data_IF_569850544935
#
_entry.id   IF_569850544935
#
_cell.length_a   1.000
_cell.length_b   1.000
_cell.length_c   1.000
_cell.angle_alpha   90.00
_cell.angle_beta   90.00
_cell.angle_gamma   90.00
#
_symmetry.space_group_name_H-M   'P 1'
#
loop_
_entity.id
_entity.type
_entity.pdbx_description
1 polymer ?
#
# COMPACT_ATOMS: atom_id res chain seq x y z
N UNK A 1 42.08 19.43 6.90
CA UNK A 1 41.29 18.43 7.22
C UNK A 1 41.74 17.10 6.50
N UNK A 2 41.11 15.90 7.46
CA UNK A 2 41.76 14.70 6.47
C UNK A 2 40.50 14.23 5.80
N UNK A 3 41.43 14.27 4.71
CA UNK A 3 40.36 14.04 4.04
C UNK A 3 40.43 12.61 3.11
N UNK A 4 40.71 11.58 3.64
CA UNK A 4 40.69 9.99 3.50
C UNK A 4 39.44 9.67 4.59
N UNK A 5 39.57 10.78 6.02
CA UNK A 5 38.14 9.90 6.39
C UNK A 5 37.13 10.89 6.13
N UNK A 6 36.76 11.82 5.16
CA UNK A 6 36.03 12.64 5.23
C UNK A 6 35.64 11.39 3.42
N UNK A 7 36.04 11.18 2.64
CA UNK A 7 35.95 10.10 1.72
C UNK A 7 35.11 8.87 2.38
N UNK A 8 36.03 8.31 3.43
CA UNK A 8 35.25 7.01 3.81
C UNK A 8 34.12 6.75 4.83
N UNK A 9 33.83 8.33 5.53
CA UNK A 9 32.38 8.67 5.94
C UNK A 9 31.18 8.68 5.03
N UNK A 10 31.78 9.09 3.66
CA UNK A 10 31.12 9.79 2.81
C UNK A 10 30.23 8.09 2.11
N UNK A 11 31.22 7.51 1.81
CA UNK A 11 31.49 5.69 1.35
C UNK A 11 30.66 5.28 2.43
N UNK A 12 30.43 5.05 3.57
CA UNK A 12 30.17 4.18 4.36
C UNK A 12 28.70 4.56 4.34
N UNK A 13 28.15 6.16 3.94
CA UNK A 13 26.91 6.85 4.51
C UNK A 13 26.20 6.30 3.07
N UNK A 14 26.95 6.71 2.18
CA UNK A 14 26.10 5.58 1.07
C UNK A 14 25.68 4.14 0.88
N UNK A 15 26.58 3.69 1.29
CA UNK A 15 26.20 1.89 1.46
C UNK A 15 25.31 1.65 2.54
N UNK A 16 25.38 2.45 4.13
CA UNK A 16 24.30 2.57 4.83
C UNK A 16 23.16 3.21 4.10
N UNK A 17 22.75 4.34 2.79
CA UNK A 17 21.67 4.90 2.14
C UNK A 17 20.95 3.54 0.98
N UNK A 18 21.73 2.64 0.60
CA UNK A 18 22.10 1.76 -0.17
C UNK A 18 21.17 0.76 0.25
N UNK A 19 21.40 0.46 1.41
CA UNK A 19 20.46 -0.35 2.63
C UNK A 19 19.60 0.31 2.21
N UNK A 20 18.32 -0.40 1.86
CA UNK A 20 16.85 -0.34 1.57
C UNK A 20 16.68 -0.45 3.05
N UNK A 21 16.16 1.08 4.20
CA UNK A 21 16.39 0.86 5.73
C UNK A 21 15.51 -0.24 6.03
N UNK A 22 16.22 -1.07 7.02
CA UNK A 22 15.46 -1.27 7.63
C UNK A 22 14.58 -0.65 8.74
N UNK A 23 13.26 -0.23 8.23
CA UNK A 23 12.23 0.05 9.09
C UNK A 23 12.13 -0.94 10.04
N UNK A 24 12.39 -0.42 11.08
CA UNK A 24 12.21 -1.20 12.67
C UNK A 24 10.06 -0.74 12.06
N UNK A 25 9.78 -1.68 11.98
CA UNK A 25 8.38 -1.98 11.62
C UNK A 25 7.82 -3.08 12.76
N UNK A 26 7.32 -2.35 13.54
CA UNK A 26 6.84 -3.44 14.72
C UNK A 26 5.86 -4.48 14.05
N UNK A 27 6.36 -5.73 13.86
CA UNK A 27 5.95 -7.45 13.71
C UNK A 27 4.76 -7.00 12.61
N UNK A 28 4.88 -6.78 11.62
CA UNK A 28 4.46 -6.35 10.32
C UNK A 28 4.59 -7.53 9.33
N UNK A 29 3.39 -8.03 8.88
CA UNK A 29 3.47 -9.37 7.48
C UNK A 29 3.71 -8.68 6.37
N UNK A 30 5.04 -9.65 5.73
CA UNK A 30 5.26 -8.96 4.72
C UNK A 30 5.58 -10.08 3.45
N UNK A 31 5.82 -9.92 1.87
CA UNK A 31 5.64 -10.76 1.09
C UNK A 31 7.55 -10.73 1.16
N UNK A 32 7.99 -11.72 2.31
CA UNK A 32 9.49 -11.42 1.47
C UNK A 32 10.12 -12.61 0.62
N UNK A 33 11.12 -12.98 0.25
CA UNK A 33 11.41 -13.83 -1.33
C UNK A 33 10.85 -15.21 -1.16
N UNK A 34 11.03 -15.90 0.18
CA UNK A 34 10.59 -16.63 -0.18
C UNK A 34 9.17 -17.03 0.11
N UNK A 35 8.26 -15.97 0.70
CA UNK A 35 6.37 -16.02 0.31
C UNK A 35 6.45 -15.47 -1.24
N UNK A 36 6.75 -14.79 -1.55
CA UNK A 36 6.54 -15.11 -3.23
C UNK A 36 6.95 -16.14 -3.86
N UNK A 37 8.32 -16.38 -3.67
CA UNK A 37 8.80 -18.15 -4.10
C UNK A 37 7.12 -18.83 -4.04
N UNK A 38 6.77 -19.01 -3.16
CA UNK A 38 5.76 -20.05 -2.83
C UNK A 38 4.35 -19.46 -3.44
N UNK A 39 4.12 -17.96 -3.56
CA UNK A 39 2.83 -18.16 -4.42
C UNK A 39 3.05 -18.20 -5.61
N UNK A 40 4.35 -17.70 -6.33
CA UNK A 40 4.62 -18.37 -7.41
C UNK A 40 4.12 -19.65 -8.14
N UNK A 41 4.98 -20.49 -7.07
CA UNK A 41 4.86 -22.20 -6.81
C UNK A 41 3.50 -22.82 -7.10
N UNK A 42 2.63 -22.42 -6.51
CA UNK A 42 1.11 -22.84 -5.97
C UNK A 42 0.41 -21.59 -7.15
N UNK A 43 1.43 -21.25 -8.28
CA UNK A 43 0.17 -20.18 -9.40
C UNK A 43 -0.44 -19.40 -9.12
N UNK A 44 -0.74 -18.59 -8.19
CA UNK A 44 -0.72 -17.70 -7.62
C UNK A 44 -0.86 -16.53 -8.45
N UNK A 45 -1.94 -16.06 -9.22
CA UNK A 45 -1.98 -15.04 -10.52
C UNK A 45 -1.52 -13.55 -9.18
N UNK A 46 -0.88 -12.90 -10.11
CA UNK A 46 -0.89 -11.31 -9.81
C UNK A 46 -2.10 -10.97 -9.27
N UNK A 47 -2.45 -9.71 -8.56
CA UNK A 47 -3.59 -8.94 -8.17
C UNK A 47 -3.97 -8.30 -9.36
N UNK A 48 -5.12 -8.38 -9.43
CA UNK A 48 -5.77 -7.20 -10.26
C UNK A 48 -6.34 -5.77 -9.26
N UNK A 49 -5.58 -5.00 -9.33
CA UNK A 49 -5.49 -3.67 -8.63
C UNK A 49 -6.32 -2.30 -9.59
N UNK A 50 -6.70 -2.59 -11.06
CA UNK A 50 -7.16 -2.01 -11.62
C UNK A 50 -8.56 -0.84 -10.95
N UNK A 51 -9.28 -1.61 -10.07
CA UNK A 51 -10.30 -1.57 -9.68
C UNK A 51 -10.20 -0.29 -8.84
N UNK A 52 -9.21 0.23 -8.12
CA UNK A 52 -8.39 1.24 -7.58
C UNK A 52 -8.72 2.65 -8.10
N UNK A 53 -9.37 2.70 -9.66
CA UNK A 53 -9.05 3.99 -10.46
C UNK A 53 -10.97 3.94 -10.80
N UNK A 54 -11.83 2.97 -10.38
CA UNK A 54 -12.79 2.98 -10.76
C UNK A 54 -14.04 4.01 -9.70
N UNK A 55 -13.59 4.82 -9.76
CA UNK A 55 -14.28 6.13 -9.39
C UNK A 55 -14.57 6.87 -10.01
N UNK A 56 -15.84 7.60 -9.59
CA UNK A 56 -16.42 9.11 -10.60
C UNK A 56 -16.26 10.04 -9.62
N UNK A 57 -15.96 11.38 -10.53
CA UNK A 57 -16.62 12.62 -9.86
C UNK A 57 -17.01 13.52 -10.39
N UNK A 58 -18.26 14.24 -9.74
CA UNK A 58 -19.22 14.88 -9.99
C UNK A 58 -18.62 16.56 -10.30
N UNK A 59 -19.71 17.06 -10.96
CA UNK A 59 -19.00 18.89 -11.41
C UNK A 59 -18.69 19.41 -10.56
N UNK A 60 -18.99 19.56 -9.18
CA UNK A 60 -18.57 19.73 -7.33
C UNK A 60 -17.00 19.30 -7.54
N UNK A 61 -16.41 18.83 -7.67
CA UNK A 61 -15.33 17.86 -7.50
C UNK A 61 -15.87 16.64 -5.85
N UNK A 62 -16.87 16.08 -6.37
CA UNK A 62 -16.84 15.04 -4.71
C UNK A 62 -16.87 13.62 -5.52
N UNK A 63 -15.82 12.55 -4.54
CA UNK A 63 -15.72 11.55 -5.70
C UNK A 63 -16.99 10.52 -5.33
N UNK A 64 -16.95 9.59 -5.60
CA UNK A 64 -17.63 8.43 -5.59
C UNK A 64 -16.83 6.94 -5.77
N UNK A 65 -16.43 6.35 -4.49
CA UNK A 65 -15.61 5.62 -4.38
C UNK A 65 -16.69 3.93 -4.59
N UNK A 66 -16.49 3.25 -5.38
CA UNK A 66 -17.79 2.18 -5.83
C UNK A 66 -16.99 1.37 -4.45
N UNK A 67 -17.61 0.35 -3.80
CA UNK A 67 -17.09 -0.73 -3.18
C UNK A 67 -16.76 -2.07 -4.26
N UNK A 68 -15.97 -3.28 -3.97
CA UNK A 68 -15.48 -3.75 -4.65
C UNK A 68 -15.74 -5.55 -4.01
N UNK A 69 -16.09 -6.10 -4.94
CA UNK A 69 -15.91 -7.80 -4.33
C UNK A 69 -14.97 -8.27 -5.11
N UNK A 70 -14.37 -9.21 -4.41
CA UNK A 70 -12.97 -10.25 -5.01
C UNK A 70 -13.08 -11.63 -4.04
N UNK A 71 -12.31 -12.18 -4.23
CA UNK A 71 -11.59 -13.33 -3.98
C UNK A 71 -10.82 -13.80 -2.90
N UNK A 72 -10.61 -14.00 -1.84
CA UNK A 72 -9.36 -14.55 -1.20
C UNK A 72 -8.35 -15.77 -1.99
N UNK A 73 -6.90 -15.32 -2.18
CA UNK A 73 -6.65 -16.77 -3.00
C UNK A 73 -5.19 -17.24 -2.13
N UNK A 74 -5.11 -16.10 -0.95
CA UNK A 74 -4.19 -16.82 -0.15
C UNK A 74 -4.10 -16.01 1.37
N UNK A 75 -3.93 -16.97 2.24
CA UNK A 75 -3.87 -15.75 3.84
C UNK A 75 -2.57 -16.14 4.37
N UNK A 76 -1.70 -15.05 4.92
CA UNK A 76 -0.88 -14.97 5.85
C UNK A 76 -0.25 -14.61 7.24
N UNK A 77 -0.12 -15.52 8.03
CA UNK A 77 0.13 -15.48 9.63
C UNK A 77 1.06 -15.69 9.87
N UNK A 78 1.66 -14.15 10.30
CA UNK A 78 3.48 -14.04 10.81
C UNK A 78 3.86 -14.53 9.22
N UNK A 79 4.69 -15.31 9.43
CA UNK A 79 5.90 -15.91 8.43
C UNK A 79 5.18 -17.15 7.72
N UNK A 80 4.24 -17.76 7.34
CA UNK A 80 3.31 -18.88 6.86
C UNK A 80 2.26 -18.31 6.10
N UNK A 81 1.75 -19.16 5.62
CA UNK A 81 0.50 -18.97 4.33
C UNK A 81 -0.65 -19.94 5.27
N UNK A 82 -1.71 -19.72 5.22
CA UNK A 82 -2.22 -20.63 5.83
C UNK A 82 -3.65 -20.66 5.59
N UNK A 83 -4.76 -21.96 5.33
CA UNK A 83 -6.12 -22.31 4.21
C UNK A 83 -6.81 -21.43 5.02
N UNK A 84 -6.68 -21.09 6.22
CA UNK A 84 -7.84 -20.51 7.17
C UNK A 84 -7.27 -19.78 8.70
N UNK A 85 -7.97 -18.90 9.07
CA UNK A 85 -8.12 -17.88 10.02
C UNK A 85 -9.19 -18.16 10.98
N UNK A 86 -9.34 -18.74 12.08
CA UNK A 86 -10.71 -18.59 13.36
C UNK A 86 -10.65 -17.79 14.34
N UNK A 87 -9.21 -17.27 14.77
CA UNK A 87 -9.09 -16.51 15.76
C UNK A 87 -9.41 -14.95 15.73
N UNK A 88 -10.18 -14.55 16.34
CA UNK A 88 -10.46 -13.02 16.54
C UNK A 88 -9.25 -12.17 17.09
N UNK A 89 -8.76 -10.71 16.55
CA UNK A 89 -8.23 -9.88 16.83
C UNK A 89 -6.33 -10.35 16.20
N UNK A 90 -6.55 -11.68 15.62
CA UNK A 90 -5.00 -12.27 14.56
C UNK A 90 -5.17 -11.45 13.74
N UNK A 91 -3.46 -10.40 13.45
CA UNK A 91 -2.66 -9.76 12.54
C UNK A 91 -3.07 -10.82 11.14
N UNK A 92 -3.28 -10.70 10.00
CA UNK A 92 -2.73 -11.75 9.11
C UNK A 92 -3.04 -10.74 7.82
N UNK A 93 -2.32 -11.13 6.76
CA UNK A 93 -2.39 -10.71 5.30
C UNK A 93 -2.86 -11.19 4.64
N UNK A 94 -4.08 -10.74 3.52
CA UNK A 94 -4.64 -11.31 2.85
C UNK A 94 -4.48 -11.04 1.65
N UNK A 95 -4.45 -12.09 0.35
CA UNK A 95 -4.16 -11.43 -1.13
C UNK A 95 -5.31 -12.00 -1.47
N UNK A 96 -5.95 -11.13 -2.31
CA UNK A 96 -6.48 -11.14 -3.29
C UNK A 96 -6.69 -11.29 -4.81
N UNK A 97 -7.73 -12.01 -5.24
CA UNK A 97 -7.67 -12.19 -7.18
C UNK A 97 -7.49 -11.13 -7.72
N UNK A 98 -8.55 -9.55 -6.98
CA UNK A 98 -8.89 -7.96 -7.24
C UNK A 98 -8.81 -7.35 -6.34
N UNK A 99 -8.52 -6.20 -6.47
CA UNK A 99 -8.73 -5.02 -5.37
C UNK A 99 -8.81 -3.96 -5.97
N UNK A 100 -9.82 -2.65 -4.54
CA UNK A 100 -10.25 -1.48 -4.95
C UNK A 100 -8.89 -1.20 -3.91
N UNK A 101 -8.58 -1.74 -3.04
CA UNK A 101 -7.53 -0.34 -2.55
C UNK A 101 -6.81 0.13 -3.30
N UNK A 102 -5.69 0.78 -2.96
CA UNK A 102 -4.53 1.23 -3.34
C UNK A 102 -3.17 1.11 -2.40
N UNK A 103 -2.98 0.42 -2.70
CA UNK A 103 -1.44 -0.29 -2.26
C UNK A 103 -0.17 1.05 -2.08
N UNK A 104 0.44 1.15 -1.25
CA UNK A 104 1.95 2.18 -1.15
C UNK A 104 2.78 2.11 -2.03
N UNK A 105 2.58 3.18 -2.82
CA UNK A 105 3.69 3.47 -4.06
C UNK A 105 3.76 4.86 -4.40
N UNK A 106 4.77 5.34 -4.85
CA UNK A 106 5.20 6.76 -5.42
C UNK A 106 4.92 7.76 -4.74
N UNK A 107 5.39 7.11 -3.49
CA UNK A 107 5.54 8.78 -2.55
C UNK A 107 4.06 8.92 -1.80
N UNK A 108 2.64 7.79 -2.67
CA UNK A 108 1.45 7.97 -1.67
C UNK A 108 0.97 6.71 -0.51
N UNK A 109 0.52 6.99 0.51
CA UNK A 109 0.15 6.19 1.15
C UNK A 109 -0.80 4.82 0.91
N UNK A 110 -0.63 4.11 1.44
CA UNK A 110 -1.69 2.81 1.71
C UNK A 110 -3.17 3.27 2.10
N UNK A 111 -4.20 2.95 1.46
CA UNK A 111 -5.45 3.11 1.93
C UNK A 111 -5.56 1.78 3.58
N UNK A 112 -6.74 2.24 3.74
CA UNK A 112 -6.96 1.78 4.98
C UNK A 112 -8.99 1.21 5.03
N UNK A 113 -9.41 0.53 5.59
CA UNK A 113 -11.25 0.02 5.25
C UNK A 113 -10.71 -1.07 5.68
N UNK A 114 -12.55 -2.00 5.22
CA UNK A 114 -12.84 -3.29 5.54
C UNK A 114 -12.99 -4.25 4.92
N UNK A 115 -12.49 -5.86 4.94
CA UNK A 115 -12.62 -6.83 3.52
C UNK A 115 -13.83 -7.45 4.94
N UNK A 116 -14.70 -7.63 4.10
CA UNK A 116 -16.02 -8.35 4.77
C UNK A 116 -16.51 -9.43 4.10
N UNK A 117 -16.96 -10.67 4.93
CA UNK A 117 -17.45 -11.95 4.08
C UNK A 117 -18.96 -11.63 3.17
N UNK A 118 -18.79 -11.95 2.62
CA UNK A 118 -20.44 -12.30 1.83
C UNK A 118 -21.89 -12.88 1.81
N UNK A 119 -20.96 -13.92 2.90
CA UNK A 119 -21.70 -15.17 3.49
C UNK A 119 -22.35 -14.71 4.88
N UNK A 120 -22.90 -15.95 4.99
CA UNK A 120 -23.71 -15.42 6.45
C UNK A 120 -22.99 -15.18 7.53
N UNK A 121 -21.83 -16.19 7.51
CA UNK A 121 -20.84 -15.92 9.38
C UNK A 121 -20.32 -14.31 9.27
N UNK A 122 -20.27 -13.88 10.26
CA UNK A 122 -19.57 -12.88 10.50
C UNK A 122 -18.43 -12.87 10.18
N UNK A 123 -17.57 -12.14 8.99
CA UNK A 123 -16.15 -11.96 8.83
C UNK A 123 -16.02 -10.59 8.67
N UNK A 124 -14.93 -10.01 9.48
CA UNK A 124 -14.25 -9.22 9.09
C UNK A 124 -12.80 -9.13 9.44
N UNK A 125 -12.21 -8.27 8.48
CA UNK A 125 -10.52 -7.81 8.22
C UNK A 125 -10.50 -6.31 8.49
N UNK A 126 -10.01 -5.71 8.92
CA UNK A 126 -10.20 -4.36 9.59
C UNK A 126 -8.40 -4.07 9.04
N UNK A 127 -8.47 -3.54 7.12
CA UNK A 127 -7.51 -3.21 6.97
C UNK A 127 -6.30 -1.93 7.45
N UNK A 128 -5.42 -2.36 8.53
CA UNK A 128 -4.53 -1.33 8.15
C UNK A 128 -2.96 -0.68 7.59
N UNK A 129 -2.76 -1.48 6.32
CA UNK A 129 -1.79 -1.57 5.68
C UNK A 129 -1.91 -1.90 4.60
N UNK A 130 -1.70 -1.75 3.30
CA UNK A 130 -1.84 -2.03 2.39
C UNK A 130 -0.40 -2.19 1.63
N UNK A 131 -0.06 -3.42 0.92
CA UNK A 131 1.47 -3.37 0.22
C UNK A 131 1.52 -3.86 -1.51
N UNK A 132 2.07 -3.68 -2.16
CA UNK A 132 2.38 -4.17 -3.12
C UNK A 132 3.84 -4.93 -3.17
N UNK A 133 3.78 -6.01 -3.94
CA UNK A 133 5.42 -6.73 -3.78
C UNK A 133 5.23 -7.51 -5.01
N UNK A 134 5.79 -7.54 -6.45
CA UNK A 134 6.33 -8.01 -7.43
C UNK A 134 4.45 -8.18 -7.98
N UNK A 135 3.75 -7.69 -7.75
CA UNK A 135 1.89 -7.56 -8.64
C UNK A 135 1.55 -8.21 -7.40
N UNK A 136 1.74 -8.76 -6.45
CA UNK A 136 0.62 -9.72 -5.50
C UNK A 136 0.46 -8.21 -4.48
N UNK A 137 -1.23 -8.03 -4.02
CA UNK A 137 -1.56 -7.19 -2.93
C UNK A 137 -1.65 -7.74 -1.90
N UNK A 138 -0.50 -7.20 -0.94
CA UNK A 138 -1.08 -7.78 0.21
C UNK A 138 -1.65 -6.54 1.10
N UNK A 139 -3.11 -7.03 1.78
CA UNK A 139 -3.68 -6.27 2.81
C UNK A 139 -3.74 -6.91 4.29
N UNK A 140 -3.04 -5.78 5.23
CA UNK A 140 -2.54 -6.67 6.33
C UNK A 140 -3.63 -6.03 7.23
N UNK A 141 -4.16 -6.75 8.26
CA UNK A 141 -5.03 -5.92 9.09
C UNK A 141 -5.35 -6.91 9.90
N UNK A 142 -6.18 -6.82 11.29
CA UNK A 142 -6.69 -7.84 11.97
C UNK A 142 -8.30 -8.50 12.03
N UNK A 143 -8.38 -9.50 11.83
CA UNK A 143 -9.23 -10.63 11.62
C UNK A 143 -9.92 -10.31 12.74
N UNK A 144 -11.31 -10.36 12.34
CA UNK A 144 -12.50 -10.81 13.93
C UNK A 144 -13.69 -11.73 13.21
N UNK A 145 -13.82 -13.00 13.59
CA UNK A 145 -14.09 -14.20 12.56
C UNK A 145 -13.68 -15.30 11.92
N UNK A 146 -13.90 -15.58 11.18
CA UNK A 146 -13.51 -16.59 10.18
C UNK A 146 -13.21 -16.37 8.92
N UNK A 147 -11.87 -16.54 8.18
CA UNK A 147 -11.51 -16.47 7.13
C UNK A 147 -11.03 -17.16 6.36
N UNK A 148 -11.12 -17.80 5.12
CA UNK A 148 -10.78 -18.94 4.10
C UNK A 148 -10.38 -18.92 3.31
N UNK A 149 -9.60 -19.27 2.51
CA UNK A 149 -8.71 -19.22 1.04
C UNK A 149 -9.94 -19.70 0.17
N UNK A 150 -10.39 -19.08 -1.27
CA UNK A 150 -11.52 -18.66 -1.41
C UNK A 150 -13.04 -18.58 -1.30
N UNK A 151 -13.01 -17.82 -0.23
CA UNK A 151 -13.93 -16.84 0.66
C UNK A 151 -13.86 -15.60 -0.86
N UNK A 152 -15.30 -15.31 -0.85
CA UNK A 152 -16.03 -14.16 -1.48
C UNK A 152 -16.39 -13.18 -0.33
N UNK A 153 -15.42 -12.24 -0.91
CA UNK A 153 -15.43 -10.63 0.19
C UNK A 153 -15.99 -9.64 -0.69
N UNK A 154 -16.21 -8.60 0.31
CA UNK A 154 -16.68 -7.10 -0.25
C UNK A 154 -15.49 -6.32 0.40
N UNK A 155 -15.24 -5.26 -0.38
CA UNK A 155 -14.00 -4.58 -0.14
C UNK A 155 -14.34 -3.11 -0.20
N UNK A 156 -14.58 -2.47 1.39
CA UNK A 156 -14.68 -1.19 1.65
C UNK A 156 -13.96 -0.25 1.98
N UNK A 157 -13.24 0.81 1.08
CA UNK A 157 -12.11 1.67 1.36
C UNK A 157 -12.62 3.28 2.37
N UNK A 158 -12.13 3.27 2.89
CA UNK A 158 -12.36 4.43 3.92
C UNK A 158 -12.38 5.95 3.49
N UNK A 159 -13.40 5.97 2.31
CA UNK A 159 -13.32 7.42 1.97
C UNK A 159 -12.90 8.39 1.96
N UNK A 160 -12.74 8.73 3.15
CA UNK A 160 -12.41 10.67 4.00
C UNK A 160 -10.70 9.83 3.40
N UNK A 161 -10.18 9.19 3.71
CA UNK A 161 -8.33 8.84 3.86
C UNK A 161 -8.26 9.04 2.50
N UNK A 162 -9.01 8.08 1.64
CA UNK A 162 -8.79 7.57 -0.17
C UNK A 162 -8.84 9.50 -0.59
N UNK A 163 -10.07 10.00 -0.11
CA UNK A 163 -10.01 11.63 -0.80
C UNK A 163 -8.95 12.22 -0.71
N UNK A 164 -8.49 12.28 0.45
CA UNK A 164 -7.24 13.14 0.92
C UNK A 164 -5.93 13.06 0.19
N UNK A 165 -6.21 11.27 0.33
CA UNK A 165 -4.81 10.87 -0.76
C UNK A 165 -4.65 11.53 -2.29
N UNK A 166 -5.88 10.85 -3.12
CA UNK A 166 -6.46 11.64 -4.24
C UNK A 166 -5.78 13.13 -4.35
N UNK A 167 -7.19 14.19 -3.57
CA UNK A 167 -6.55 15.46 -3.39
C UNK A 167 -4.75 15.94 -3.37
N UNK A 168 -3.89 15.42 -2.53
CA UNK A 168 -2.78 15.57 -2.23
C UNK A 168 -2.07 15.11 -3.07
N UNK A 169 -2.14 13.91 -3.97
CA UNK A 169 -1.45 13.32 -5.28
C UNK A 169 -1.43 14.57 -6.40
N UNK A 170 -2.86 14.82 -6.53
CA UNK A 170 -3.43 15.90 -7.86
C UNK A 170 -2.64 17.08 -7.18
N UNK A 171 -2.74 17.50 -6.59
CA UNK A 171 -1.86 18.54 -5.44
C UNK A 171 -0.66 18.11 -5.60
N UNK A 172 0.28 17.49 -5.48
CA UNK A 172 1.89 17.63 -5.84
C UNK A 172 1.77 17.65 -7.32
N UNK A 173 1.33 17.07 -8.33
CA UNK A 173 1.35 17.57 -9.59
C UNK A 173 1.24 18.99 -9.87
N UNK A 174 0.42 19.69 -9.88
CA UNK A 174 0.00 20.95 -9.97
C UNK A 174 0.77 21.89 -9.12
N UNK A 175 1.44 21.05 -7.66
CA UNK A 175 2.28 22.29 -7.60
C UNK A 175 3.87 22.16 -8.21
N UNK A 176 4.29 20.58 -8.86
CA UNK A 176 5.42 20.64 -9.71
C UNK A 176 5.49 21.52 -10.82
N UNK A 177 4.69 21.11 -11.63
CA UNK A 177 4.15 21.93 -12.54
C UNK A 177 3.98 23.66 -12.18
N UNK A 178 3.69 24.00 -11.19
CA UNK A 178 3.60 25.94 -11.07
C UNK A 178 5.40 26.26 -10.46
N UNK A 179 6.11 24.83 -9.70
CA UNK A 179 7.36 25.66 -9.33
C UNK A 179 8.24 25.13 -10.94
N UNK A 180 8.28 24.36 -11.77
CA UNK A 180 9.02 24.31 -13.06
C UNK A 180 8.22 25.70 -13.84
N UNK A 181 7.35 26.63 -13.62
CA UNK A 181 7.03 27.58 -14.22
C UNK A 181 7.81 28.89 -13.57
N UNK A 182 7.85 29.43 -12.60
CA UNK A 182 8.47 29.56 -11.37
C UNK A 182 9.55 29.68 -11.52
N UNK A 183 10.41 28.82 -10.95
CA UNK A 183 11.75 28.76 -10.54
C UNK A 183 12.63 27.89 -12.24
N UNK A 184 11.78 28.15 -12.86
CA UNK A 184 12.39 26.76 -14.33
C UNK A 184 12.82 25.74 -14.00
N UNK A 185 14.11 24.94 -14.05
CA UNK A 185 14.59 24.09 -14.25
C UNK A 185 14.61 23.22 -12.58
N UNK A 186 13.17 22.38 -12.37
CA UNK A 186 13.11 21.99 -11.09
C UNK A 186 13.18 20.46 -11.27
N UNK A 187 13.93 19.85 -10.36
CA UNK A 187 13.94 18.32 -9.68
C UNK A 187 13.41 17.73 -8.41
N UNK A 188 12.63 16.96 -8.50
CA UNK A 188 11.54 16.19 -7.25
C UNK A 188 12.71 15.58 -7.18
N UNK A 189 13.08 15.41 -6.09
CA UNK A 189 14.30 14.74 -4.93
C UNK A 189 12.68 13.69 -4.12
N UNK A 190 11.93 13.74 -3.90
CA UNK A 190 11.06 13.04 -2.81
C UNK A 190 9.92 13.73 -2.89
N UNK A 191 8.78 12.50 -2.11
CA UNK A 191 7.56 13.33 -2.45
C UNK A 191 6.81 11.96 -1.34
N UNK A 192 5.74 12.92 0.29
CA UNK A 192 4.81 11.97 0.82
C UNK A 192 4.10 12.39 0.37
N UNK A 193 2.99 11.61 0.24
CA UNK A 193 1.27 11.74 -0.38
C UNK A 193 0.75 11.13 1.35
N UNK A 194 0.12 11.56 2.29
CA UNK A 194 -0.64 11.62 3.26
C UNK A 194 -2.19 12.04 3.23
N UNK A 195 -2.89 11.55 3.55
CA UNK A 195 -4.37 11.77 3.93
C UNK A 195 -4.57 13.93 4.55
N UNK A 196 -3.84 13.82 5.39
CA UNK A 196 -3.65 15.53 5.70
C UNK A 196 -3.07 16.03 5.40
N UNK A 197 -1.75 15.89 4.51
CA UNK A 197 -0.76 16.10 4.21
C UNK A 197 0.12 15.89 3.32
N UNK A 198 0.81 16.67 2.40
CA UNK A 198 1.81 16.50 1.08
C UNK A 198 3.21 17.25 1.71
N UNK A 199 4.29 16.59 1.48
CA UNK A 199 5.63 16.56 1.44
C UNK A 199 5.99 16.70 0.01
N UNK A 200 6.64 17.95 -0.24
CA UNK A 200 7.40 17.79 -1.76
C UNK A 200 8.92 18.33 -1.58
N UNK A 201 9.81 17.28 -2.04
CA UNK A 201 11.13 17.44 -1.82
C UNK A 201 11.67 17.80 -2.88
N UNK A 202 12.36 19.11 -3.56
CA UNK A 202 12.96 19.47 -4.64
C UNK A 202 14.24 20.34 -4.56
N UNK A 203 15.66 20.28 -5.92
CA UNK A 203 16.23 21.17 -6.38
C UNK A 203 15.62 22.16 -7.33
N UNK A 204 16.23 22.82 -7.02
CA UNK A 204 16.60 24.16 -8.36
C UNK A 204 17.49 24.42 -8.85
N UNK A 205 17.83 24.64 -9.89
CA UNK A 205 19.10 25.22 -10.63
C UNK A 205 19.00 26.92 -11.10
#
# INVERSE_FOLDING_TARGET
>A
INMEEYEAAKEQAKLDSAGGGEKACAQGIDLDVYALDELQKKGVPATNDLGKYDYTADSEGRYTLPEGQAKIVAIRVGDRFVDEVCEDGVLCGVILDKTVFYAESGGQQYDEGFITSTASDACEVTVRNVQVRRGFVLHEGHLEGRLRVNDSVKLSVNAIRREGLMKNHTATHVLNFALRQVLGEVDQKGSLVAPEKLRFDFTAK
#
